data_IF_958090936762
#
_entry.id   IF_958090936762
#
_cell.length_a   1.000
_cell.length_b   1.000
_cell.length_c   1.000
_cell.angle_alpha   90.00
_cell.angle_beta   90.00
_cell.angle_gamma   90.00
#
_symmetry.space_group_name_H-M   'P 1'
#
loop_
_entity.id
_entity.type
_entity.pdbx_description
1 polymer ?
#
# COMPACT_ATOMS: atom_id res chain seq x y z
N UNK A 1 -7.95 -52.91 15.39
CA UNK A 1 -7.84 -51.19 16.03
C UNK A 1 -6.69 -50.13 16.01
N UNK A 2 -5.82 -50.99 16.17
CA UNK A 2 -4.55 -50.08 16.30
C UNK A 2 -4.20 -49.53 14.76
N UNK A 3 -3.85 -50.04 13.55
CA UNK A 3 -4.22 -49.67 12.33
C UNK A 3 -4.59 -48.51 11.71
N UNK A 4 -6.65 -48.78 12.35
CA UNK A 4 -7.37 -47.51 11.80
C UNK A 4 -7.09 -46.19 12.68
N UNK A 5 -6.62 -46.54 14.14
CA UNK A 5 -6.75 -45.15 14.78
C UNK A 5 -5.42 -44.39 14.36
N UNK A 6 -4.34 -45.24 13.98
CA UNK A 6 -3.39 -44.37 13.23
C UNK A 6 -3.87 -43.71 11.65
N UNK A 7 -4.24 -44.52 11.18
CA UNK A 7 -4.70 -43.69 9.66
C UNK A 7 -5.97 -42.45 10.09
N UNK A 8 -7.06 -42.28 11.24
CA UNK A 8 -7.44 -41.41 11.45
C UNK A 8 -6.88 -40.60 11.80
N UNK A 9 -5.27 -40.42 12.95
CA UNK A 9 -4.43 -39.44 13.23
C UNK A 9 -4.26 -38.89 12.28
N UNK A 10 -3.08 -39.74 11.12
CA UNK A 10 -2.56 -39.11 9.85
C UNK A 10 -3.94 -37.84 8.99
N UNK A 11 -4.29 -38.56 8.96
CA UNK A 11 -5.81 -37.68 7.93
C UNK A 11 -6.03 -36.52 8.79
N UNK A 12 -6.26 -36.35 10.16
CA UNK A 12 -6.39 -35.36 11.11
C UNK A 12 -5.33 -34.31 10.82
N UNK A 13 -3.89 -34.88 11.23
CA UNK A 13 -2.86 -34.11 10.48
C UNK A 13 -2.35 -33.43 9.25
N UNK A 14 -3.01 -33.99 8.15
CA UNK A 14 -3.50 -33.58 6.63
C UNK A 14 -4.38 -32.05 7.24
N UNK A 15 -5.23 -32.71 7.58
CA UNK A 15 -6.48 -31.23 7.72
C UNK A 15 -5.96 -30.10 8.39
N UNK A 16 -4.77 -30.24 9.30
CA UNK A 16 -4.05 -28.97 9.81
C UNK A 16 -2.78 -28.57 9.22
N UNK A 17 -2.91 -28.89 7.95
CA UNK A 17 -1.39 -28.08 7.49
C UNK A 17 -2.40 -26.54 7.50
N UNK A 18 -2.14 -25.28 7.70
CA UNK A 18 -2.68 -24.40 7.21
C UNK A 18 -2.92 -24.25 5.42
N UNK A 19 -4.19 -24.01 5.04
CA UNK A 19 -4.41 -24.12 3.82
C UNK A 19 -3.16 -22.72 3.66
N UNK A 20 -2.47 -22.59 3.51
CA UNK A 20 -1.65 -21.70 2.75
C UNK A 20 -2.62 -20.44 1.58
N UNK A 21 -3.20 -19.61 1.83
CA UNK A 21 -4.11 -18.97 0.70
C UNK A 21 -2.47 -18.44 0.54
N UNK A 22 -2.44 -18.96 -1.22
CA UNK A 22 -1.65 -18.17 -2.52
C UNK A 22 -2.73 -17.58 -2.70
N UNK A 23 -3.07 -16.28 -1.96
CA UNK A 23 -3.35 -15.21 -2.67
C UNK A 23 -2.69 -14.19 -3.48
N UNK A 24 -3.47 -12.82 -4.10
CA UNK A 24 -2.31 -12.30 -4.49
C UNK A 24 -1.74 -11.64 -3.37
N UNK A 25 -0.91 -10.83 -3.43
CA UNK A 25 -0.05 -9.78 -2.61
C UNK A 25 -0.12 -8.57 -3.15
N UNK A 26 -0.22 -7.59 -2.13
CA UNK A 26 -0.18 -6.11 -2.74
C UNK A 26 1.14 -5.85 -2.30
N UNK A 27 1.86 -4.46 -2.42
CA UNK A 27 3.34 -3.79 -1.81
C UNK A 27 2.21 -2.88 -1.00
N UNK A 28 0.90 -3.08 -0.71
CA UNK A 28 -0.03 -2.96 0.26
C UNK A 28 -0.99 -3.76 0.81
N UNK A 29 -1.13 -3.61 1.85
CA UNK A 29 -1.72 -4.16 2.84
C UNK A 29 -3.24 -3.23 3.23
N UNK A 30 -4.00 -3.11 2.72
CA UNK A 30 -5.00 -1.73 3.64
C UNK A 30 -6.07 -2.27 4.63
N UNK A 31 -6.16 -3.33 5.26
CA UNK A 31 -6.89 -3.92 5.88
C UNK A 31 -6.32 -5.29 7.15
N UNK A 32 -6.06 -4.81 8.29
CA UNK A 32 -5.33 -5.33 9.18
C UNK A 32 -6.37 -5.91 10.69
N UNK A 33 -5.77 -6.93 11.33
CA UNK A 33 -6.31 -7.33 12.43
C UNK A 33 -5.54 -7.16 13.49
N UNK A 34 -4.47 -6.50 13.50
CA UNK A 34 -4.15 -5.90 14.77
C UNK A 34 -5.14 -4.82 15.72
N UNK A 35 -4.78 -5.00 16.98
CA UNK A 35 -5.44 -3.74 17.76
C UNK A 35 -4.64 -2.55 17.56
N UNK A 36 -4.43 -1.75 16.60
CA UNK A 36 -4.23 -0.46 16.72
C UNK A 36 -4.14 0.30 17.60
N UNK A 37 -3.05 1.53 17.71
CA UNK A 37 -3.31 2.68 18.54
C UNK A 37 -4.19 3.43 17.95
N UNK A 38 -5.57 3.71 18.96
CA UNK A 38 -6.49 4.33 18.79
C UNK A 38 -6.52 5.92 18.59
N UNK A 39 -5.60 6.33 20.07
CA UNK A 39 -5.55 7.60 20.91
C UNK A 39 -4.80 7.83 21.71
N UNK A 40 -4.39 9.13 21.93
CA UNK A 40 -2.87 9.21 22.14
C UNK A 40 -1.64 8.35 21.43
N UNK A 41 -1.83 8.47 19.97
CA UNK A 41 -0.25 7.90 19.90
C UNK A 41 1.15 8.81 20.09
N UNK A 42 1.95 7.99 20.76
CA UNK A 42 3.20 8.57 20.90
C UNK A 42 4.09 8.16 19.88
N UNK A 43 5.13 9.31 19.48
CA UNK A 43 6.33 9.05 18.75
C UNK A 43 7.02 7.59 19.72
N UNK A 44 7.11 6.37 18.96
CA UNK A 44 7.88 5.53 19.52
C UNK A 44 9.37 5.75 19.06
N UNK A 45 9.85 5.90 17.89
CA UNK A 45 10.94 6.09 16.91
C UNK A 45 10.65 6.92 16.17
N UNK A 46 11.94 8.06 15.60
CA UNK A 46 11.68 8.36 14.04
C UNK A 46 13.07 7.89 13.58
N UNK A 47 13.34 7.51 12.30
CA UNK A 47 14.99 7.52 11.60
C UNK A 47 14.61 8.42 10.28
N UNK A 48 15.63 9.09 10.09
CA UNK A 48 15.46 10.11 8.90
C UNK A 48 16.84 9.43 7.66
N UNK A 49 15.87 9.06 6.92
CA UNK A 49 16.62 8.49 5.69
C UNK A 49 16.66 9.29 4.24
N UNK A 50 16.02 10.75 4.45
CA UNK A 50 15.92 11.13 3.00
C UNK A 50 16.08 12.56 3.42
N UNK A 51 15.81 13.86 2.75
CA UNK A 51 15.77 15.12 2.83
C UNK A 51 14.69 15.89 2.62
N UNK A 52 13.62 15.57 1.16
CA UNK A 52 12.69 16.43 1.08
C UNK A 52 11.64 15.79 0.32
N UNK A 53 10.66 15.75 -0.51
CA UNK A 53 9.94 15.63 -1.22
C UNK A 53 10.60 14.27 -2.20
N UNK A 54 11.31 15.02 -2.80
CA UNK A 54 12.48 14.22 -3.73
C UNK A 54 12.93 12.73 -3.88
N UNK A 55 13.63 13.27 -2.42
CA UNK A 55 14.20 12.14 -1.96
C UNK A 55 13.92 11.24 -0.65
N UNK A 56 12.13 11.68 -0.42
CA UNK A 56 11.92 10.68 0.80
C UNK A 56 12.10 9.61 0.48
N UNK A 57 12.13 8.79 1.89
CA UNK A 57 11.89 7.01 2.14
C UNK A 57 10.77 6.58 1.28
N UNK A 58 10.34 5.15 0.79
CA UNK A 58 9.33 5.24 0.76
C UNK A 58 8.35 4.51 1.86
N UNK A 59 7.29 4.56 1.53
CA UNK A 59 6.46 3.78 2.73
C UNK A 59 7.02 2.69 3.70
N UNK A 60 6.80 2.47 4.55
CA UNK A 60 7.88 1.23 4.82
C UNK A 60 6.94 0.35 4.86
N UNK A 61 7.09 -0.64 4.59
CA UNK A 61 6.27 -2.38 4.76
C UNK A 61 6.44 -3.41 6.07
N UNK A 62 6.40 -3.58 6.27
CA UNK A 62 5.97 -4.65 7.81
C UNK A 62 6.37 -5.64 7.38
N UNK A 63 7.01 -6.42 7.35
CA UNK A 63 7.31 -7.86 7.75
C UNK A 63 7.67 -8.64 8.49
N UNK A 64 6.80 -9.23 9.23
CA UNK A 64 7.35 -9.93 10.72
C UNK A 64 7.93 -8.82 11.33
N UNK A 65 8.70 -8.98 12.82
CA UNK A 65 9.39 -7.90 13.04
C UNK A 65 10.29 -6.79 12.44
N UNK A 66 10.19 -6.84 11.15
CA UNK A 66 11.16 -5.77 10.61
C UNK A 66 10.36 -4.74 9.52
N UNK A 67 10.90 -3.86 9.21
CA UNK A 67 10.37 -2.65 8.28
C UNK A 67 11.09 -2.83 6.95
N UNK A 68 10.62 -3.01 5.76
CA UNK A 68 11.63 -2.93 4.87
C UNK A 68 11.54 -1.25 3.89
N UNK A 69 12.39 -0.35 3.65
CA UNK A 69 12.53 0.92 3.01
C UNK A 69 13.01 0.93 2.42
N UNK A 70 12.96 2.01 1.09
CA UNK A 70 13.67 2.46 0.21
C UNK A 70 14.11 3.73 0.23
N UNK A 71 15.66 4.06 0.15
CA UNK A 71 15.82 6.02 0.10
C UNK A 71 16.98 5.75 -0.98
N UNK A 72 16.73 6.81 -1.67
CA UNK A 72 18.02 7.28 -2.64
C UNK A 72 18.17 5.91 -3.53
N UNK A 73 19.82 5.60 -3.35
CA UNK A 73 20.29 4.51 -4.28
C UNK A 73 20.40 3.12 -2.93
N UNK A 74 19.45 2.96 -1.70
CA UNK A 74 19.93 1.87 -0.54
C UNK A 74 18.52 1.29 -0.74
N UNK A 75 18.14 0.06 -0.11
CA UNK A 75 17.03 -0.25 0.59
C UNK A 75 17.45 -0.84 2.08
N UNK A 76 16.44 -0.73 2.95
CA UNK A 76 16.96 -1.20 3.94
C UNK A 76 16.08 -2.12 5.00
N UNK A 77 16.27 -2.87 5.65
CA UNK A 77 15.34 -3.90 6.20
C UNK A 77 15.85 -3.38 7.85
N UNK A 78 15.08 -2.56 9.17
CA UNK A 78 14.79 -2.48 10.19
C UNK A 78 14.26 -3.33 10.61
N UNK A 79 14.70 -3.19 12.48
CA UNK A 79 14.14 -3.70 13.14
C UNK A 79 12.58 -2.51 13.54
N UNK A 80 11.46 -3.32 13.24
CA UNK A 80 10.45 -2.37 13.67
C UNK A 80 10.56 -1.90 15.35
N UNK A 81 11.04 -2.98 15.43
CA UNK A 81 11.30 -2.36 17.69
C UNK A 81 11.56 -0.81 17.64
N UNK A 82 12.27 -0.91 16.95
CA UNK A 82 13.41 0.38 16.91
C UNK A 82 13.94 1.31 16.25
N UNK A 83 13.62 0.57 15.32
CA UNK A 83 14.20 1.28 13.79
C UNK A 83 15.73 1.65 13.24
N UNK A 84 16.48 0.15 13.99
CA UNK A 84 17.45 -0.14 14.02
C UNK A 84 17.76 -0.58 12.67
N UNK A 85 19.02 -0.08 11.97
CA UNK A 85 19.37 -1.11 10.46
C UNK A 85 19.93 -2.04 10.61
N UNK A 86 19.06 -3.12 10.42
CA UNK A 86 19.49 -5.04 10.63
C UNK A 86 20.29 -5.37 9.46
N UNK A 87 19.77 -4.64 7.97
CA UNK A 87 20.57 -5.16 6.89
C UNK A 87 20.50 -4.25 5.94
N UNK A 88 21.29 -3.50 5.00
CA UNK A 88 21.25 -2.67 3.69
C UNK A 88 21.63 -3.43 2.25
N UNK A 89 21.37 -2.70 1.32
CA UNK A 89 21.46 -2.92 0.11
C UNK A 89 21.55 -2.11 -0.78
N UNK A 90 22.80 -1.46 -1.67
CA UNK A 90 22.92 -0.93 -2.92
C UNK A 90 21.51 -1.36 -3.81
N UNK A 91 21.05 -0.26 -4.38
CA UNK A 91 20.09 -0.30 -5.61
C UNK A 91 20.98 -0.11 -7.10
N UNK A 92 20.10 -0.40 -8.11
CA UNK A 92 20.87 0.25 -9.21
C UNK A 92 20.67 1.39 -9.92
N UNK A 93 19.37 2.12 -9.39
CA UNK A 93 19.18 3.12 -9.46
C UNK A 93 18.27 3.87 -8.15
N UNK A 94 17.72 4.91 -8.03
CA UNK A 94 16.83 5.84 -7.51
C UNK A 94 15.63 5.50 -7.32
N UNK A 95 15.13 5.27 -5.56
CA UNK A 95 13.76 5.25 -5.72
C UNK A 95 12.85 6.66 -5.53
N UNK A 96 13.54 7.96 -6.11
CA UNK A 96 13.28 8.96 -6.42
C UNK A 96 12.16 9.26 -6.76
N UNK A 97 11.12 10.23 -5.98
CA UNK A 97 9.61 10.44 -6.90
C UNK A 97 8.61 9.21 -6.49
N UNK A 98 9.47 7.79 -6.22
CA UNK A 98 8.57 6.65 -5.62
C UNK A 98 7.64 6.85 -4.61
N UNK A 99 6.34 6.69 -4.93
CA UNK A 99 5.20 6.88 -3.60
C UNK A 99 4.72 5.51 -3.25
N UNK A 100 5.19 4.57 -4.33
CA UNK A 100 4.94 3.14 -3.65
C UNK A 100 5.80 2.33 -2.83
N UNK A 101 5.50 1.81 -2.16
CA UNK A 101 6.15 0.87 -1.20
C UNK A 101 6.63 -0.27 -1.70
N UNK A 102 7.73 -1.02 -1.39
CA UNK A 102 8.37 -2.47 -2.02
C UNK A 102 7.18 -3.55 -1.46
N UNK A 103 7.15 -4.64 -1.92
CA UNK A 103 6.37 -5.90 -2.04
C UNK A 103 7.69 -6.27 -1.61
N UNK A 104 6.78 -6.82 -0.47
CA UNK A 104 7.21 -8.39 -0.19
C UNK A 104 6.46 -9.48 0.11
N UNK A 105 7.48 -10.22 -1.46
CA UNK A 105 6.54 -11.62 -1.57
C UNK A 105 7.69 -12.69 -1.76
N UNK A 106 7.24 -14.43 -1.79
CA UNK A 106 7.79 -15.75 -2.32
C UNK A 106 9.33 -15.03 -1.50
N UNK A 107 9.76 -14.64 -0.22
CA UNK A 107 11.10 -14.97 0.14
C UNK A 107 11.76 -13.27 -0.61
N UNK A 108 11.05 -12.31 -1.05
CA UNK A 108 11.78 -11.62 -1.85
C UNK A 108 11.31 -10.53 -1.27
N UNK A 109 12.25 -9.06 -1.79
CA UNK A 109 12.12 -7.72 -1.80
C UNK A 109 11.76 -7.40 -3.47
N UNK A 110 10.98 -6.53 -4.11
CA UNK A 110 10.74 -6.06 -5.12
C UNK A 110 10.49 -4.66 -4.74
N UNK A 111 11.21 -3.50 -5.34
CA UNK A 111 11.67 -2.30 -5.03
C UNK A 111 11.23 -1.89 -7.19
N UNK A 112 10.48 -0.57 -6.87
CA UNK A 112 10.36 0.06 -8.13
C UNK A 112 11.50 1.39 -8.05
N UNK A 113 12.12 1.39 -9.03
CA UNK A 113 13.14 2.31 -9.42
C UNK A 113 13.21 3.41 -10.42
N UNK A 114 13.06 4.68 -10.52
CA UNK A 114 13.56 5.44 -11.80
C UNK A 114 14.09 4.82 -12.93
N UNK A 115 13.24 5.50 -14.18
CA UNK A 115 14.01 4.96 -15.41
C UNK A 115 13.47 3.83 -15.76
N UNK A 116 11.53 3.62 -15.55
CA UNK A 116 11.53 2.10 -15.71
C UNK A 116 11.66 0.60 -14.97
N UNK A 117 12.86 0.89 -13.95
CA UNK A 117 13.64 0.01 -13.34
C UNK A 117 12.78 -0.67 -12.33
N UNK A 118 12.65 -2.41 -12.11
CA UNK A 118 12.29 -2.80 -10.84
C UNK A 118 13.71 -3.77 -10.81
N UNK A 119 13.78 -3.54 -9.40
CA UNK A 119 15.32 -4.69 -8.65
C UNK A 119 14.54 -5.55 -7.47
N UNK A 120 15.09 -6.67 -7.64
CA UNK A 120 14.68 -8.04 -6.65
C UNK A 120 15.70 -8.18 -6.06
N UNK A 121 15.74 -8.28 -4.49
CA UNK A 121 16.72 -8.76 -3.92
C UNK A 121 15.89 -10.14 -2.84
N UNK A 122 16.51 -10.71 -2.29
CA UNK A 122 16.04 -12.03 -1.31
C UNK A 122 16.65 -11.73 -0.05
N UNK A 123 15.01 -11.59 0.69
CA UNK A 123 14.62 -10.72 1.69
C UNK A 123 15.33 -10.85 3.27
N UNK A 124 16.03 -12.33 3.09
CA UNK A 124 16.98 -13.08 4.23
C UNK A 124 18.35 -12.27 4.57
N UNK A 125 19.00 -12.49 2.55
CA UNK A 125 20.37 -12.12 2.99
C UNK A 125 20.94 -10.57 2.23
N UNK A 126 19.96 -9.83 1.84
CA UNK A 126 19.78 -8.97 1.31
C UNK A 126 20.60 -9.20 -0.12
N UNK A 127 20.77 -9.70 -0.89
CA UNK A 127 21.09 -9.69 -1.88
C UNK A 127 20.37 -9.68 -3.22
N UNK A 128 20.86 -8.68 -4.05
CA UNK A 128 20.39 -8.89 -5.24
C UNK A 128 20.01 -9.87 -6.11
N UNK A 129 19.30 -9.89 -6.65
CA UNK A 129 18.95 -11.35 -7.58
C UNK A 129 18.55 -10.67 -9.16
N UNK A 130 17.64 -10.03 -8.92
CA UNK A 130 17.75 -9.72 -10.49
C UNK A 130 17.27 -7.86 -11.51
N UNK A 131 17.61 -7.64 -12.18
CA UNK A 131 17.24 -6.50 -12.49
C UNK A 131 16.21 -6.27 -13.60
N UNK A 132 15.08 -5.72 -14.05
CA UNK A 132 14.33 -5.39 -15.18
C UNK A 132 14.20 -3.78 -15.34
N UNK A 133 14.40 -3.76 -16.17
CA UNK A 133 14.33 -2.45 -17.01
C UNK A 133 13.38 -2.40 -18.52
N UNK A 134 12.58 -1.47 -18.05
CA UNK A 134 11.75 -1.32 -19.37
C UNK A 134 12.20 -0.44 -20.19
N UNK A 135 11.96 -0.83 -21.63
CA UNK A 135 12.53 -0.28 -23.20
C UNK A 135 11.96 1.40 -23.01
N UNK A 136 10.48 1.66 -22.76
CA UNK A 136 10.05 3.03 -22.35
C UNK A 136 10.40 3.56 -21.36
N UNK A 137 11.16 3.31 -20.40
CA UNK A 137 11.72 3.54 -18.94
C UNK A 137 10.75 4.38 -18.20
N UNK A 138 10.35 5.84 -17.45
CA UNK A 138 9.21 6.09 -16.78
C UNK A 138 9.43 6.07 -15.25
N UNK A 139 8.23 6.71 -14.95
CA UNK A 139 8.27 6.68 -13.58
C UNK A 139 8.04 5.17 -13.04
N UNK A 140 8.22 4.95 -11.61
CA UNK A 140 7.37 3.29 -10.69
C UNK A 140 6.68 4.04 -9.95
N UNK A 141 5.33 4.16 -10.45
CA UNK A 141 4.54 4.55 -9.63
C UNK A 141 3.41 4.00 -9.06
N UNK A 142 2.99 3.14 -10.02
CA UNK A 142 2.61 2.12 -10.38
C UNK A 142 2.92 0.89 -8.69
N UNK A 143 1.84 0.49 -7.52
CA UNK A 143 1.97 -0.29 -6.57
C UNK A 143 2.66 -2.15 -7.41
N UNK A 144 3.40 -2.57 -6.96
CA UNK A 144 3.43 -3.90 -7.61
C UNK A 144 2.51 -5.03 -7.10
N UNK A 145 1.89 -5.83 -7.90
CA UNK A 145 0.94 -6.74 -7.05
C UNK A 145 1.87 -8.11 -7.54
N UNK A 146 1.81 -9.14 -6.43
CA UNK A 146 2.38 -10.30 -6.64
C UNK A 146 1.27 -11.27 -6.71
N UNK A 147 1.16 -12.62 -7.44
CA UNK A 147 0.55 -13.57 -8.21
C UNK A 147 1.04 -14.48 -8.57
N UNK A 148 1.30 -15.83 -8.12
CA UNK A 148 1.47 -17.14 -7.99
C UNK A 148 3.13 -17.04 -8.75
N UNK A 149 3.97 -16.51 -8.50
CA UNK A 149 5.21 -16.44 -9.13
C UNK A 149 5.59 -15.56 -9.45
N UNK A 150 4.75 -14.76 -10.18
CA UNK A 150 4.75 -13.73 -11.19
C UNK A 150 4.19 -12.21 -10.16
N UNK A 151 5.06 -10.70 -10.62
CA UNK A 151 4.86 -9.87 -10.33
C UNK A 151 4.11 -8.95 -12.03
N UNK A 152 3.50 -8.35 -10.93
CA UNK A 152 2.77 -7.21 -12.00
C UNK A 152 2.72 -6.02 -11.78
N UNK A 153 3.10 -5.08 -12.94
CA UNK A 153 2.78 -3.04 -12.27
C UNK A 153 3.01 -2.58 -13.53
N UNK A 154 2.92 -1.26 -13.23
CA UNK A 154 3.29 -0.25 -14.49
C UNK A 154 4.04 0.92 -14.62
N UNK A 155 4.25 1.04 -15.53
CA UNK A 155 4.91 2.62 -15.76
C UNK A 155 4.15 4.34 -16.27
N UNK A 156 4.75 5.24 -16.28
CA UNK A 156 4.44 6.06 -16.84
C UNK A 156 5.35 7.57 -16.30
N UNK A 157 5.07 8.01 -17.98
CA UNK A 157 6.27 8.69 -18.82
C UNK A 157 5.76 10.20 -19.29
N UNK A 158 3.70 10.26 -18.52
CA UNK A 158 3.17 11.63 -18.94
C UNK A 158 2.04 11.52 -19.15
N UNK A 159 1.28 12.24 -19.17
CA UNK A 159 -0.35 12.06 -19.35
C UNK A 159 -0.29 11.85 -20.83
N UNK A 160 0.47 11.97 -21.80
CA UNK A 160 0.22 11.91 -23.57
C UNK A 160 1.11 10.86 -23.75
N UNK A 161 1.95 10.13 -23.02
CA UNK A 161 3.12 9.33 -23.39
C UNK A 161 2.53 7.99 -23.42
N UNK A 162 3.64 7.22 -24.33
CA UNK A 162 3.11 5.76 -24.09
C UNK A 162 3.81 5.01 -22.87
N UNK A 163 3.56 3.76 -22.45
CA UNK A 163 3.99 3.11 -21.14
C UNK A 163 3.86 1.76 -21.05
N UNK A 164 4.66 1.20 -20.54
CA UNK A 164 4.28 -0.20 -20.40
C UNK A 164 3.28 -0.57 -19.09
N UNK A 165 2.86 -1.70 -18.91
CA UNK A 165 2.23 -2.97 -17.95
C UNK A 165 2.92 -3.87 -17.92
N UNK A 166 3.87 -4.68 -17.19
CA UNK A 166 4.87 -5.64 -17.48
C UNK A 166 4.62 -6.80 -16.32
N UNK A 167 4.31 -8.40 -16.87
CA UNK A 167 4.27 -9.37 -16.07
C UNK A 167 6.22 -9.67 -16.04
N UNK A 168 6.29 -9.88 -14.74
CA UNK A 168 7.83 -10.91 -14.50
C UNK A 168 7.66 -11.80 -13.71
N UNK A 169 8.39 -13.03 -14.51
CA UNK A 169 8.93 -13.80 -13.03
C UNK A 169 9.75 -13.74 -12.28
N UNK A 170 8.58 -14.09 -10.92
CA UNK A 170 9.57 -13.69 -9.58
C UNK A 170 10.96 -15.09 -9.06
N UNK A 171 10.93 -15.67 -9.74
CA UNK A 171 12.24 -16.76 -9.90
C UNK A 171 13.55 -16.16 -10.65
N UNK A 172 14.78 -16.04 -9.65
CA UNK A 172 15.79 -16.06 -10.12
C UNK A 172 16.56 -17.70 -10.76
N UNK A 173 16.73 -17.19 -11.71
CA UNK A 173 17.05 -17.97 -13.52
C UNK A 173 18.90 -17.98 -12.83
N UNK A 174 19.42 -17.42 -12.32
CA UNK A 174 20.75 -17.53 -12.56
C UNK A 174 21.53 -17.12 -11.50
N UNK A 175 20.74 -17.91 -10.07
CA UNK A 175 22.38 -17.76 -8.87
C UNK A 175 23.43 -16.81 -8.72
N UNK A 176 23.97 -17.43 -10.01
CA UNK A 176 25.47 -16.82 -10.15
C UNK A 176 26.04 -15.20 -10.26
N UNK A 177 24.26 -14.61 -10.71
CA UNK A 177 24.65 -13.02 -11.21
C UNK A 177 23.35 -12.85 -10.10
N UNK A 178 24.09 -11.23 -9.30
CA UNK A 178 23.37 -10.69 -8.30
C UNK A 178 22.93 -9.57 -9.25
N UNK A 179 22.76 -9.81 -10.22
CA UNK A 179 21.72 -8.33 -11.22
C UNK A 179 21.82 -8.96 -12.37
N UNK A 180 20.89 -10.26 -12.41
CA UNK A 180 20.67 -10.79 -13.79
C UNK A 180 19.73 -10.03 -14.84
N UNK A 181 19.89 -9.81 -16.42
CA UNK A 181 18.72 -8.77 -16.56
C UNK A 181 17.39 -9.55 -17.26
N UNK A 182 16.21 -9.29 -16.06
CA UNK A 182 15.18 -9.52 -16.20
C UNK A 182 14.42 -9.41 -17.90
N UNK A 183 13.60 -10.57 -18.16
CA UNK A 183 13.04 -10.40 -19.16
C UNK A 183 11.42 -10.47 -18.48
N UNK A 184 10.36 -9.89 -19.69
CA UNK A 184 9.00 -9.51 -19.16
C UNK A 184 8.39 -11.07 -19.83
N UNK A 185 7.25 -11.93 -19.21
CA UNK A 185 6.26 -12.84 -19.83
C UNK A 185 6.19 -11.99 -20.95
N UNK A 186 5.06 -10.56 -20.43
CA UNK A 186 4.11 -10.51 -21.64
C UNK A 186 4.38 -8.43 -21.20
N UNK A 187 4.23 -7.71 -22.03
CA UNK A 187 4.08 -6.30 -22.08
C UNK A 187 2.49 -5.61 -22.35
N UNK A 188 1.78 -5.21 -21.76
CA UNK A 188 1.23 -4.37 -22.54
C UNK A 188 0.99 -2.92 -22.74
N UNK A 189 1.10 -2.49 -23.87
CA UNK A 189 1.18 -0.77 -23.91
C UNK A 189 0.47 -0.10 -24.18
N UNK A 190 0.07 0.89 -23.43
CA UNK A 190 -1.14 1.91 -23.21
C UNK A 190 -0.47 3.17 -23.22
N UNK A 191 -0.86 4.61 -24.14
CA UNK A 191 -1.50 6.07 -24.06
C UNK A 191 -1.53 6.48 -22.55
N UNK A 192 -0.78 7.43 -22.40
CA UNK A 192 -1.32 7.89 -20.76
C UNK A 192 -0.67 7.18 -19.85
N UNK A 193 -0.15 6.07 -20.03
CA UNK A 193 0.93 4.98 -18.64
C UNK A 193 -0.22 5.05 -17.82
N UNK A 194 0.42 4.73 -16.98
CA UNK A 194 -0.37 3.58 -14.94
C UNK A 194 0.45 4.60 -13.85
N UNK A 195 -0.17 5.52 -13.76
CA UNK A 195 0.04 6.01 -12.21
C UNK A 195 -0.95 5.54 -11.26
N UNK A 196 -0.50 4.74 -10.45
CA UNK A 196 -0.99 4.24 -9.08
C UNK A 196 -1.81 3.14 -9.51
N UNK A 197 -2.21 2.81 -10.69
CA UNK A 197 -2.91 1.95 -11.32
C UNK A 197 -2.70 0.35 -10.60
N UNK A 198 -2.66 -0.29 -9.70
CA UNK A 198 -2.30 -1.61 -8.90
C UNK A 198 -3.43 -2.10 -9.39
N UNK A 199 -3.28 -3.10 -10.19
CA UNK A 199 -3.94 -4.61 -10.78
C UNK A 199 -4.27 -5.26 -9.66
N UNK A 200 -5.73 -6.02 -9.80
CA UNK A 200 -6.06 -7.08 -9.27
C UNK A 200 -6.27 -8.52 -10.17
N UNK A 201 -5.33 -9.96 -9.62
CA UNK A 201 -5.22 -10.80 -10.40
C UNK A 201 -5.79 -11.97 -9.57
N UNK A 202 -6.67 -12.66 -10.84
CA UNK A 202 -7.25 -13.51 -10.48
C UNK A 202 -7.12 -14.85 -11.18
N UNK A 203 -7.69 -16.15 -11.34
CA UNK A 203 -6.90 -17.31 -11.85
C UNK A 203 -6.64 -16.76 -13.57
N UNK A 204 -7.02 -16.73 -13.79
CA UNK A 204 -7.22 -16.06 -15.88
C UNK A 204 -6.85 -14.59 -16.40
N UNK A 205 -7.14 -13.73 -15.57
CA UNK A 205 -7.24 -12.32 -15.95
C UNK A 205 -6.92 -11.78 -14.64
N UNK A 206 -5.94 -10.16 -15.47
CA UNK A 206 -5.35 -8.83 -14.52
C UNK A 206 -6.48 -8.23 -14.96
N UNK A 207 -6.68 -6.96 -13.96
CA UNK A 207 -8.04 -5.87 -13.96
C UNK A 207 -6.94 -4.56 -13.45
N UNK A 208 -7.07 -3.65 -14.01
CA UNK A 208 -5.85 -2.26 -13.86
C UNK A 208 -7.16 -1.00 -14.74
N UNK A 209 -6.85 0.08 -13.82
CA UNK A 209 -7.42 1.16 -14.67
C UNK A 209 -5.70 1.69 -15.26
N UNK A 210 -6.18 2.88 -16.10
CA UNK A 210 -5.30 3.84 -17.00
C UNK A 210 -5.58 5.51 -16.92
N UNK A 211 -4.46 6.04 -16.86
CA UNK A 211 -4.49 7.62 -17.87
C UNK A 211 -5.62 7.53 -18.60
N UNK A 212 -5.88 8.46 -19.69
CA UNK A 212 -7.06 8.72 -20.72
C UNK A 212 -6.20 9.04 -21.66
N UNK A 213 -4.35 9.47 -21.34
CA UNK A 213 -3.81 9.35 -22.56
C UNK A 213 -3.47 11.00 -23.49
N UNK A 214 -4.28 11.81 -22.35
CA UNK A 214 -4.38 13.10 -23.02
C UNK A 214 -4.44 13.84 -22.08
N UNK A 215 -2.87 15.16 -22.81
CA UNK A 215 -2.46 15.98 -21.63
C UNK A 215 -3.38 16.67 -20.45
N UNK A 216 -4.52 17.19 -21.16
CA UNK A 216 -5.74 18.06 -20.43
C UNK A 216 -6.41 16.56 -20.56
N UNK A 217 -7.34 16.38 -19.38
CA UNK A 217 -7.87 15.10 -19.00
C UNK A 217 -9.14 15.37 -19.96
N UNK A 218 -9.62 14.19 -21.15
CA UNK A 218 -10.42 14.13 -21.92
C UNK A 218 -11.96 13.62 -21.31
N UNK A 219 -11.58 13.41 -19.77
CA UNK A 219 -12.55 13.00 -19.48
C UNK A 219 -13.30 11.68 -19.99
N UNK A 220 -12.22 10.37 -20.49
CA UNK A 220 -12.83 9.29 -20.35
C UNK A 220 -10.99 8.73 -20.93
N UNK A 221 -11.23 7.48 -20.07
CA UNK A 221 -10.33 6.33 -19.35
C UNK A 221 -10.84 5.18 -19.75
N UNK A 222 -10.45 4.44 -19.36
CA UNK A 222 -10.47 2.75 -19.55
C UNK A 222 -9.92 1.83 -18.13
N UNK A 223 -10.47 0.84 -17.74
CA UNK A 223 -10.81 -0.36 -16.94
C UNK A 223 -10.79 -1.24 -18.10
N UNK A 224 -8.99 -1.98 -17.51
CA UNK A 224 -8.90 -2.85 -18.73
C UNK A 224 -8.64 -4.27 -18.71
N UNK A 225 -9.32 -5.90 -18.72
CA UNK A 225 -8.88 -6.64 -18.29
C UNK A 225 -7.75 -7.71 -19.50
N UNK A 226 -6.94 -8.15 -18.90
CA UNK A 226 -6.06 -8.82 -19.91
C UNK A 226 -6.33 -10.08 -19.26
N UNK A 227 -5.66 -11.10 -20.21
CA UNK A 227 -5.09 -12.56 -19.85
C UNK A 227 -4.22 -12.70 -19.46
N UNK A 228 -4.29 -13.18 -18.07
CA UNK A 228 -3.22 -13.27 -17.15
C UNK A 228 -1.62 -14.13 -18.01
N UNK A 229 -2.14 -15.06 -18.99
CA UNK A 229 -1.49 -15.56 -19.67
C UNK A 229 -0.05 -14.79 -20.31
N UNK A 230 -0.91 -14.27 -21.23
CA UNK A 230 -0.27 -13.36 -22.68
C UNK A 230 -0.43 -12.13 -22.48
N UNK A 231 -0.60 -10.93 -21.69
CA UNK A 231 -1.11 -10.28 -21.53
C UNK A 231 -1.84 -9.09 -22.90
N UNK A 232 -2.79 -10.24 -23.25
CA UNK A 232 -3.72 -9.74 -24.56
C UNK A 232 -5.14 -9.36 -23.88
N UNK A 233 -5.52 -7.97 -24.35
CA UNK A 233 -6.94 -7.27 -23.99
C UNK A 233 -7.84 -8.61 -23.92
N UNK A 234 -8.70 -8.71 -22.42
CA UNK A 234 -9.77 -9.34 -22.68
C UNK A 234 -10.90 -8.61 -23.14
N UNK A 235 -11.13 -7.27 -22.22
CA UNK A 235 -11.98 -6.86 -22.35
C UNK A 235 -11.51 -5.30 -21.88
N UNK A 236 -12.48 -3.92 -22.28
CA UNK A 236 -12.59 -3.26 -21.58
C UNK A 236 -13.71 -2.03 -21.19
N UNK A 237 -13.63 -1.24 -20.13
CA UNK A 237 -14.84 -0.55 -20.02
C UNK A 237 -14.52 0.84 -19.58
N UNK A 238 -15.20 1.31 -20.15
CA UNK A 238 -15.18 3.07 -20.35
C UNK A 238 -15.81 3.72 -19.41
N UNK A 239 -14.76 4.37 -18.93
CA UNK A 239 -15.10 5.03 -17.69
C UNK A 239 -14.43 6.72 -17.53
N UNK A 240 -15.17 7.76 -16.67
CA UNK A 240 -14.78 8.99 -16.70
C UNK A 240 -13.36 9.55 -15.95
N UNK A 241 -12.20 9.99 -16.13
CA UNK A 241 -11.49 10.45 -16.07
C UNK A 241 -10.34 9.42 -15.36
N UNK A 242 -9.05 9.99 -15.17
CA UNK A 242 -7.59 8.92 -14.99
C UNK A 242 -8.18 8.03 -13.96
N UNK A 243 -7.53 6.93 -13.79
CA UNK A 243 -8.01 5.55 -13.11
C UNK A 243 -6.25 5.88 -12.27
N UNK A 244 -6.17 6.88 -11.57
CA UNK A 244 -5.00 7.01 -10.67
C UNK A 244 -5.55 6.02 -8.99
N UNK A 245 -5.92 4.73 -8.83
CA UNK A 245 -5.80 3.86 -8.11
C UNK A 245 -6.01 2.33 -8.38
N UNK A 246 -5.80 1.71 -7.36
CA UNK A 246 -5.62 0.21 -7.65
C UNK A 246 -7.52 -0.53 -7.77
N UNK A 247 -6.90 -1.26 -8.45
CA UNK A 247 -8.33 -2.35 -8.22
C UNK A 247 -8.54 -2.85 -7.18
N UNK A 248 -9.66 -3.07 -6.60
CA UNK A 248 -9.81 -3.51 -4.91
C UNK A 248 -11.30 -4.61 -5.52
N UNK A 249 -11.43 -6.23 -5.00
CA UNK A 249 -12.38 -6.92 -5.16
C UNK A 249 -12.94 -7.31 -3.86
N UNK A 250 -14.19 -6.73 -3.30
CA UNK A 250 -15.30 -7.43 -2.33
C UNK A 250 -15.76 -8.90 -2.94
N UNK A 251 -15.66 -9.82 -1.79
CA UNK A 251 -15.96 -11.22 -1.93
C UNK A 251 -17.44 -11.01 -1.48
N UNK A 252 -17.60 -10.48 -0.59
CA UNK A 252 -19.43 -10.25 0.16
C UNK A 252 -19.97 -9.82 -1.37
N UNK A 253 -19.42 -8.44 -1.88
CA UNK A 253 -20.25 -7.97 -3.13
C UNK A 253 -20.19 -8.77 -4.55
N UNK A 254 -19.08 -9.47 -4.66
CA UNK A 254 -19.12 -10.09 -5.74
C UNK A 254 -19.02 -8.93 -6.90
N UNK A 255 -17.99 -8.20 -6.53
CA UNK A 255 -17.87 -6.85 -7.55
C UNK A 255 -16.28 -5.93 -7.26
N UNK A 256 -15.92 -5.49 -8.08
CA UNK A 256 -14.69 -5.29 -8.34
C UNK A 256 -14.47 -3.22 -7.97
N UNK A 257 -13.77 -2.50 -7.11
CA UNK A 257 -13.74 -1.34 -7.16
C UNK A 257 -12.58 -0.30 -7.30
N UNK A 258 -12.67 0.81 -7.79
CA UNK A 258 -11.45 1.73 -8.31
C UNK A 258 -12.06 3.12 -8.02
N UNK A 259 -11.49 4.15 -8.54
CA UNK A 259 -11.17 5.46 -8.19
C UNK A 259 -10.83 6.20 -9.04
N UNK A 260 -11.04 7.60 -9.42
CA UNK A 260 -10.85 8.38 -10.86
C UNK A 260 -10.19 9.67 -10.00
N UNK A 261 -8.96 10.30 -10.57
CA UNK A 261 -8.58 11.90 -10.41
C UNK A 261 -9.92 12.68 -10.21
N UNK A 262 -10.91 12.39 -11.42
CA UNK A 262 -11.57 13.05 -12.03
C UNK A 262 -13.10 13.13 -10.86
N UNK A 263 -12.56 12.37 -10.03
CA UNK A 263 -13.89 12.24 -8.78
C UNK A 263 -15.14 11.58 -8.85
N UNK A 264 -14.72 10.75 -9.43
CA UNK A 264 -15.56 8.87 -9.48
C UNK A 264 -15.16 8.04 -7.92
N UNK A 265 -15.94 7.43 -8.07
CA UNK A 265 -15.81 6.22 -7.37
C UNK A 265 -16.43 5.03 -8.06
N UNK A 266 -16.14 3.56 -8.57
CA UNK A 266 -16.46 3.03 -9.42
C UNK A 266 -16.68 1.79 -8.78
N UNK A 267 -17.90 0.70 -8.80
CA UNK A 267 -18.15 -0.32 -9.04
C UNK A 267 -18.40 -1.04 -10.33
N UNK A 268 -17.73 -2.49 -10.46
CA UNK A 268 -18.25 -3.29 -11.71
C UNK A 268 -18.21 -4.94 -11.43
N UNK A 269 -18.87 -5.45 -12.28
CA UNK A 269 -18.44 -6.77 -12.11
C UNK A 269 -17.57 -7.50 -13.64
N UNK A 270 -17.20 -8.76 -13.24
CA UNK A 270 -16.40 -9.67 -14.74
C UNK A 270 -16.89 -10.34 -14.35
N UNK A 271 -17.01 -11.28 -15.47
CA UNK A 271 -16.95 -12.49 -16.23
C UNK A 271 -15.77 -12.89 -15.80
N UNK A 272 -15.94 -13.96 -14.88
CA UNK A 272 -14.64 -15.22 -14.70
C UNK A 272 -14.04 -15.75 -15.66
N UNK A 273 -15.33 -16.14 -16.66
CA UNK A 273 -14.48 -17.48 -17.66
C UNK A 273 -13.82 -16.69 -18.76
N UNK A 274 -14.78 -15.20 -19.00
CA UNK A 274 -14.10 -14.18 -20.52
C UNK A 274 -13.41 -13.50 -20.03
N UNK A 275 -13.15 -12.88 -18.79
CA UNK A 275 -13.07 -11.36 -18.52
C UNK A 275 -13.58 -10.17 -19.00
N UNK A 276 -14.88 -10.39 -19.51
CA UNK A 276 -15.98 -9.22 -19.94
C UNK A 276 -16.34 -8.48 -19.12
N UNK A 277 -16.37 -6.95 -18.46
CA UNK A 277 -16.85 -6.13 -17.53
C UNK A 277 -18.09 -5.60 -17.64
N UNK A 278 -18.72 -5.62 -16.70
CA UNK A 278 -20.20 -5.15 -16.62
C UNK A 278 -20.58 -4.19 -15.39
N UNK A 279 -22.01 -4.22 -15.64
CA UNK A 279 -22.37 -4.14 -14.15
C UNK A 279 -21.80 -2.29 -13.75
N UNK A 280 -21.47 -1.69 -14.60
CA UNK A 280 -21.20 -0.44 -14.00
C UNK A 280 -22.04 0.34 -13.09
N UNK A 281 -21.74 0.69 -12.08
CA UNK A 281 -22.64 1.67 -11.49
C UNK A 281 -21.37 2.98 -10.39
N UNK A 282 -21.36 3.79 -10.48
CA UNK A 282 -20.63 4.84 -10.22
C UNK A 282 -21.18 6.18 -8.93
N UNK A 283 -20.51 6.76 -7.87
CA UNK A 283 -20.21 7.24 -7.22
C UNK A 283 -19.99 8.86 -8.14
N UNK A 284 -20.27 9.99 -7.70
CA UNK A 284 -19.56 11.15 -7.93
C UNK A 284 -19.16 11.94 -7.05
N UNK A 285 -18.03 12.04 -6.38
CA UNK A 285 -17.61 12.71 -5.11
C UNK A 285 -17.78 14.69 -5.91
N UNK A 286 -17.27 15.38 -4.87
CA UNK A 286 -17.25 16.77 -4.98
C UNK A 286 -16.00 17.17 -5.12
N UNK A 287 -14.66 16.04 -5.12
CA UNK A 287 -13.34 16.34 -6.07
C UNK A 287 -12.73 15.13 -6.58
N UNK A 288 -11.28 15.52 -6.98
CA UNK A 288 -10.79 13.96 -7.17
C UNK A 288 -10.15 13.09 -5.96
N UNK A 289 -10.33 11.68 -6.34
CA UNK A 289 -9.85 10.79 -5.89
C UNK A 289 -8.77 10.10 -6.25
N UNK A 290 -7.92 9.53 -5.50
CA UNK A 290 -6.49 9.00 -5.92
C UNK A 290 -5.86 7.77 -5.24
N UNK A 291 -6.13 7.81 -4.21
CA UNK A 291 -6.57 6.71 -3.10
C UNK A 291 -7.38 5.28 -3.60
N UNK A 292 -6.96 3.99 -3.34
CA UNK A 292 -7.26 2.71 -3.64
C UNK A 292 -8.77 2.94 -2.77
N UNK A 293 -10.30 2.57 -3.07
CA UNK A 293 -10.80 2.48 -2.46
C UNK A 293 -11.04 1.00 -1.22
N UNK A 294 -11.30 0.87 -0.23
CA UNK A 294 -11.12 0.05 0.95
C UNK A 294 -12.64 -0.28 1.24
N UNK A 295 -12.85 -1.93 1.15
CA UNK A 295 -13.99 -2.21 1.31
C UNK A 295 -13.99 -3.26 2.56
N UNK A 296 -15.29 -3.30 3.43
CA UNK A 296 -15.11 -3.41 4.73
C UNK A 296 -16.54 -3.69 5.25
N UNK A 297 -17.34 -4.74 5.25
CA UNK A 297 -18.35 -5.18 5.74
C UNK A 297 -19.86 -4.47 4.92
N UNK A 298 -19.54 -4.29 3.81
CA UNK A 298 -20.22 -3.57 2.99
C UNK A 298 -20.22 -2.03 2.49
N UNK A 299 -19.31 -1.60 3.73
CA UNK A 299 -19.01 -0.06 3.34
C UNK A 299 -17.55 0.22 2.72
N UNK A 300 -17.65 0.87 1.61
CA UNK A 300 -16.19 1.55 1.10
C UNK A 300 -15.77 2.90 2.05
N UNK A 301 -14.39 2.86 1.64
CA UNK A 301 -13.86 3.82 2.52
C UNK A 301 -12.91 4.50 1.61
N UNK A 302 -13.16 5.96 1.12
CA UNK A 302 -12.33 6.58 0.16
C UNK A 302 -12.22 8.18 0.69
N UNK A 303 -10.53 8.52 0.61
CA UNK A 303 -10.30 9.89 0.39
C UNK A 303 -10.88 10.68 -0.56
N UNK A 304 -11.17 11.55 -0.41
CA UNK A 304 -11.64 12.91 -1.60
C UNK A 304 -10.84 14.10 -1.32
N UNK A 305 -10.48 15.10 -2.17
CA UNK A 305 -10.19 16.25 -2.16
C UNK A 305 -11.65 17.29 -2.32
N UNK A 306 -11.84 18.15 -1.46
CA UNK A 306 -12.78 19.21 -1.82
C UNK A 306 -12.35 20.51 -2.28
N UNK A 307 -11.27 20.58 -2.75
CA UNK A 307 -10.25 21.78 -3.19
C UNK A 307 -9.77 22.02 -1.57
N UNK A 308 -9.58 23.24 -1.09
CA UNK A 308 -9.25 23.09 -0.30
C UNK A 308 -8.76 22.26 1.15
N UNK A 309 -9.71 21.93 1.61
CA UNK A 309 -10.42 20.48 2.52
C UNK A 309 -10.05 19.12 1.45
N UNK A 310 -10.26 18.04 2.55
CA UNK A 310 -10.57 17.06 1.92
C UNK A 310 -11.72 16.43 3.03
N UNK A 311 -12.07 14.87 2.48
CA UNK A 311 -13.23 14.24 3.41
C UNK A 311 -12.73 12.84 3.06
N UNK A 312 -12.91 11.91 4.45
CA UNK A 312 -13.33 10.41 4.43
C UNK A 312 -14.86 10.38 3.89
N UNK A 313 -14.98 9.43 2.77
CA UNK A 313 -16.45 8.94 2.11
C UNK A 313 -16.44 7.61 2.61
N UNK A 314 -17.59 7.41 3.23
CA UNK A 314 -18.51 6.11 3.78
C UNK A 314 -19.31 6.03 2.63
N UNK A 315 -19.19 4.94 1.48
CA UNK A 315 -20.25 4.63 0.74
C UNK A 315 -20.83 3.44 1.07
N UNK A 316 -22.30 2.89 0.83
CA UNK A 316 -22.54 1.61 0.93
C UNK A 316 -21.77 0.85 -0.62
N UNK A 317 -21.58 -0.18 -0.24
CA UNK A 317 -20.81 -0.65 -1.54
C UNK A 317 -21.48 -1.35 -2.55
N UNK A 318 -22.91 -1.71 -1.93
CA UNK A 318 -24.06 -2.38 -3.20
C UNK A 318 -24.61 -1.39 -4.34
N UNK A 319 -24.85 -0.61 -3.27
CA UNK A 319 -25.85 0.44 -3.97
C UNK A 319 -25.06 1.94 -4.50
N UNK A 320 -23.90 1.78 -3.78
CA UNK A 320 -23.20 3.01 -4.15
C UNK A 320 -23.64 4.34 -4.05
N UNK A 321 -24.06 4.55 -2.52
CA UNK A 321 -25.13 5.50 -2.12
C UNK A 321 -23.98 5.97 -1.15
N UNK A 322 -23.94 7.42 -0.26
CA UNK A 322 -23.53 7.75 0.63
C UNK A 322 -23.75 7.41 1.79
N UNK A 323 -23.61 7.02 2.93
CA UNK A 323 -24.07 6.65 3.96
C UNK A 323 -23.72 8.26 4.80
N UNK A 324 -22.37 8.68 4.80
CA UNK A 324 -21.66 9.39 5.62
C UNK A 324 -20.20 10.27 4.90
N UNK A 325 -20.32 11.43 5.80
CA UNK A 325 -18.54 11.84 5.06
C UNK A 325 -18.04 12.60 6.59
N UNK A 326 -17.40 12.94 6.31
CA UNK A 326 -16.01 13.13 7.32
C UNK A 326 -15.17 14.35 6.80
N UNK A 327 -14.97 15.48 7.36
CA UNK A 327 -13.81 15.90 6.73
C UNK A 327 -12.58 15.76 7.62
N UNK A 328 -11.57 15.78 6.63
CA UNK A 328 -10.39 16.13 6.89
C UNK A 328 -9.48 17.50 7.04
N UNK A 329 -8.38 17.14 7.59
CA UNK A 329 -7.79 18.68 7.43
C UNK A 329 -7.25 19.37 6.04
N UNK A 330 -7.25 18.32 5.21
CA UNK A 330 -6.64 18.68 3.38
C UNK A 330 -6.92 17.23 2.67
N UNK A 331 -6.66 17.11 2.14
CA UNK A 331 -6.70 16.00 1.00
C UNK A 331 -6.03 14.70 1.46
N UNK A 332 -6.79 13.29 1.76
CA UNK A 332 -6.20 12.26 2.44
C UNK A 332 -5.80 11.74 0.69
N UNK A 333 -5.04 11.92 0.18
CA UNK A 333 -4.57 11.58 -0.99
C UNK A 333 -4.14 9.87 -1.10
N UNK A 334 -3.31 9.44 -0.43
CA UNK A 334 -3.15 7.72 0.29
C UNK A 334 -4.31 7.09 0.51
N UNK A 335 -4.43 5.83 0.26
CA UNK A 335 -5.20 4.69 0.33
C UNK A 335 -5.01 4.77 2.41
N UNK A 336 -6.24 4.64 2.74
CA UNK A 336 -6.47 4.69 4.19
C UNK A 336 -6.23 3.19 4.58
N UNK A 337 -5.67 3.22 5.88
CA UNK A 337 -5.64 2.01 6.90
C UNK A 337 -6.55 1.56 7.41
N UNK A 338 -7.10 0.59 7.57
CA UNK A 338 -8.31 0.25 8.02
C UNK A 338 -8.19 -1.21 8.97
N UNK A 339 -8.32 -1.29 10.03
CA UNK A 339 -7.98 -2.04 11.46
C UNK A 339 -9.41 -2.17 12.23
N UNK A 340 -9.27 -3.50 11.80
CA UNK A 340 -10.64 -4.27 12.37
C UNK A 340 -10.28 -5.48 13.62
N UNK A 341 -8.94 -5.18 14.62
CA UNK A 341 -9.00 -5.90 15.50
C UNK A 341 -9.38 -5.64 16.70
N UNK A 342 -10.28 -4.67 17.04
CA UNK A 342 -11.28 -4.29 18.12
C UNK A 342 -12.66 -4.54 17.96
N UNK A 343 -13.04 -4.98 16.39
CA UNK A 343 -14.78 -5.21 16.16
C UNK A 343 -15.52 -6.58 17.00
N UNK A 344 -14.89 -7.43 17.27
CA UNK A 344 -15.03 -8.31 17.99
C UNK A 344 -15.44 -8.21 19.37
N UNK A 345 -14.99 -7.35 19.91
CA UNK A 345 -15.27 -6.46 21.42
C UNK A 345 -16.06 -5.51 21.28
N UNK A 346 -16.32 -4.84 20.75
CA UNK A 346 -16.44 -3.38 20.44
C UNK A 346 -17.63 -3.36 19.34
N UNK A 347 -17.70 -4.61 18.12
CA UNK A 347 -18.16 -3.69 17.41
C UNK A 347 -17.80 -2.62 16.25
N UNK A 348 -16.66 -2.03 16.17
CA UNK A 348 -16.27 -0.79 16.00
C UNK A 348 -14.84 -1.09 14.86
N UNK A 349 -14.12 -0.52 13.96
CA UNK A 349 -13.71 -0.69 13.20
C UNK A 349 -12.82 0.96 13.11
N UNK A 350 -11.49 1.28 12.91
CA UNK A 350 -10.97 2.38 12.75
C UNK A 350 -10.30 2.64 11.51
N UNK A 351 -10.30 3.67 10.78
CA UNK A 351 -9.57 3.89 9.40
C UNK A 351 -8.40 5.03 9.62
N UNK A 352 -7.66 4.72 9.24
CA UNK A 352 -6.65 5.88 9.40
C UNK A 352 -6.24 6.23 8.29
N UNK A 353 -5.98 7.77 8.00
CA UNK A 353 -5.56 8.81 6.92
C UNK A 353 -4.08 9.23 7.14
N UNK A 354 -3.62 9.69 6.36
CA UNK A 354 -3.11 10.76 6.40
C UNK A 354 -3.27 11.94 5.35
N UNK A 355 -3.00 13.19 5.71
CA UNK A 355 -3.72 14.04 4.35
C UNK A 355 -2.16 15.10 4.15
N UNK A 356 -2.27 15.27 3.10
CA UNK A 356 -1.33 15.92 1.82
C UNK A 356 -0.84 17.99 3.17
N UNK A 357 -1.10 17.83 3.72
CA UNK A 357 -0.79 19.33 4.62
C UNK A 357 0.70 18.91 5.79
N UNK A 358 0.91 19.88 6.24
CA UNK A 358 2.11 20.32 7.19
C UNK A 358 1.02 20.34 8.80
N UNK A 359 1.31 19.33 9.65
CA UNK A 359 3.06 18.85 9.78
C UNK A 359 2.49 17.52 9.73
N UNK A 360 1.70 16.69 8.94
CA UNK A 360 1.81 15.46 8.17
C UNK A 360 1.84 14.04 8.99
N UNK A 361 0.93 14.59 10.03
CA UNK A 361 0.24 13.40 11.14
C UNK A 361 -0.77 12.34 10.70
N UNK A 362 -1.46 11.72 11.15
CA UNK A 362 -2.47 10.70 11.09
C UNK A 362 -3.39 11.01 11.44
N UNK A 363 -4.78 11.06 11.12
CA UNK A 363 -5.96 11.15 11.61
C UNK A 363 -6.91 9.64 11.72
N UNK A 364 -7.67 9.29 12.58
CA UNK A 364 -8.16 8.05 12.89
C UNK A 364 -10.02 8.51 13.06
N UNK A 365 -10.68 7.62 11.94
CA UNK A 365 -12.10 7.67 12.31
C UNK A 365 -12.45 6.28 13.05
N UNK A 366 -13.43 6.52 14.01
CA UNK A 366 -14.07 5.46 14.37
C UNK A 366 -15.59 4.68 13.36
N UNK A 367 -15.39 3.55 13.00
CA UNK A 367 -16.65 3.24 12.60
C UNK A 367 -17.58 2.05 12.93
N UNK A 368 -18.75 1.61 12.32
CA UNK A 368 -19.42 0.89 13.09
C UNK A 368 -20.91 0.33 11.59
N UNK A 369 -21.13 -0.89 12.01
CA UNK A 369 -22.63 -1.23 10.83
C UNK A 369 -23.79 -0.10 11.19
N UNK A 370 -23.93 0.33 12.17
CA UNK A 370 -24.80 1.51 12.07
C UNK A 370 -24.61 2.93 12.03
N UNK A 371 -23.53 3.31 12.04
CA UNK A 371 -22.98 4.48 11.98
C UNK A 371 -23.51 5.23 10.83
N UNK A 372 -23.65 6.74 10.79
CA UNK A 372 -24.42 7.31 10.27
C UNK A 372 -23.61 8.77 10.27
N UNK A 373 -23.01 9.05 10.97
CA UNK A 373 -22.36 10.35 11.32
C UNK A 373 -20.48 10.08 11.29
N UNK A 374 -19.58 10.68 10.98
CA UNK A 374 -18.10 10.67 11.36
C UNK A 374 -17.80 10.80 12.98
N UNK A 375 -17.20 9.98 13.42
CA UNK A 375 -16.07 10.76 14.53
C UNK A 375 -14.89 10.46 14.44
N UNK A 376 -13.95 10.96 14.55
CA UNK A 376 -12.91 11.04 14.17
C UNK A 376 -11.70 12.04 15.44
N UNK A 377 -10.31 12.07 15.33
CA UNK A 377 -9.65 12.87 16.32
C UNK A 377 -8.10 12.50 15.55
N UNK A 378 -7.60 13.63 15.63
CA UNK A 378 -5.75 13.23 15.69
C UNK A 378 -5.39 12.73 16.32
N UNK A 379 -4.60 11.48 15.83
CA UNK A 379 -3.99 10.19 16.41
C UNK A 379 -2.41 10.85 16.55
N UNK A 380 -2.05 11.53 15.82
CA UNK A 380 -0.72 11.92 16.02
C UNK A 380 -0.24 13.05 15.06
N UNK A 381 0.50 14.08 15.84
CA UNK A 381 0.95 15.39 14.80
C UNK A 381 3.06 14.90 15.15
N UNK A 382 3.57 15.25 13.56
CA UNK A 382 5.10 15.00 14.51
C UNK A 382 5.24 16.21 15.11
N UNK A 383 6.38 16.87 15.64
CA UNK A 383 7.04 17.64 16.02
C UNK A 383 7.40 18.88 15.18
N UNK A 384 7.86 20.04 15.17
CA UNK A 384 8.02 21.60 14.23
C UNK A 384 8.97 20.90 13.31
N UNK A 385 10.36 20.38 13.89
CA UNK A 385 11.14 19.95 13.41
C UNK A 385 11.25 18.66 12.31
N UNK A 386 10.27 17.68 12.49
CA UNK A 386 9.79 16.61 11.37
C UNK A 386 8.66 17.21 10.38
N UNK A 387 8.01 18.46 10.53
CA UNK A 387 6.74 18.87 10.05
C UNK A 387 7.19 18.52 8.68
N UNK A 388 6.53 18.26 7.92
CA UNK A 388 6.19 18.07 6.21
C UNK A 388 4.71 18.01 5.44
N UNK A 389 4.57 17.75 4.86
CA UNK A 389 3.82 17.63 3.60
C UNK A 389 2.94 16.04 3.41
N UNK A 390 2.43 14.99 3.70
CA UNK A 390 2.41 13.61 3.49
C UNK A 390 1.16 12.78 2.78
N UNK A 391 1.89 12.26 1.94
CA UNK A 391 0.77 11.75 1.03
C UNK A 391 1.00 9.81 1.18
N UNK A 392 1.63 9.57 2.19
CA UNK A 392 1.78 8.40 2.37
C UNK A 392 1.07 7.01 3.03
N UNK A 393 1.35 6.26 2.56
CA UNK A 393 0.16 4.95 2.95
C UNK A 393 1.07 4.49 4.20
N UNK A 394 -0.16 4.05 4.86
CA UNK A 394 -0.07 4.13 6.88
C UNK A 394 0.04 2.16 6.76
N UNK A 395 1.35 1.35 7.21
CA UNK A 395 0.99 -0.20 7.62
C UNK A 395 0.64 0.03 9.33
N UNK A 396 0.31 -1.32 9.83
CA UNK A 396 0.99 -1.74 11.38
C UNK A 396 1.39 -2.90 11.43
N UNK A 397 2.14 -3.01 12.11
CA UNK A 397 2.45 -4.76 12.79
C UNK A 397 1.61 -5.24 13.94
N UNK A 398 1.74 -6.78 14.08
CA UNK A 398 1.33 -7.40 15.02
C UNK A 398 0.90 -6.76 16.41
N UNK A 399 1.09 -6.26 17.32
CA UNK A 399 1.48 -5.55 18.11
C UNK A 399 0.10 -3.94 18.15
N UNK A 400 0.34 -3.67 16.59
CA UNK A 400 -0.96 -2.26 16.47
C UNK A 400 0.26 -1.27 16.75
N UNK A 401 1.13 -1.10 16.48
CA UNK A 401 2.35 -0.23 16.25
C UNK A 401 1.95 0.37 14.96
N UNK A 402 1.92 1.62 14.46
CA UNK A 402 1.92 1.78 13.43
C UNK A 402 3.36 2.50 12.77
N UNK A 403 3.08 2.66 11.06
CA UNK A 403 4.53 3.08 10.63
C UNK A 403 3.92 4.00 9.23
N UNK A 404 4.45 4.86 8.77
CA UNK A 404 4.32 5.72 7.74
C UNK A 404 5.58 7.01 7.48
N UNK A 405 5.41 7.42 6.75
CA UNK A 405 6.44 8.11 6.59
C UNK A 405 5.91 9.79 6.25
N UNK A 406 6.60 11.16 6.12
CA UNK A 406 6.06 12.25 5.39
C UNK A 406 7.43 13.02 4.72
N UNK A 407 6.90 13.75 4.19
CA UNK A 407 8.31 14.36 3.39
C UNK A 407 9.40 15.28 4.22
N UNK A 408 9.45 15.15 5.07
CA UNK A 408 10.59 15.64 5.83
C UNK A 408 11.91 14.33 5.65
N UNK A 409 11.68 13.26 5.44
CA UNK A 409 12.75 12.46 5.25
C UNK A 409 12.91 11.26 6.40
N UNK A 410 12.00 11.41 6.98
CA UNK A 410 11.32 10.71 8.50
C UNK A 410 10.61 9.69 8.18
N UNK A 411 11.09 8.34 9.04
CA UNK A 411 9.92 7.33 8.88
C UNK A 411 10.00 7.54 10.63
N UNK A 412 8.59 7.12 10.98
CA UNK A 412 7.72 7.56 11.94
C UNK A 412 6.98 6.08 12.52
N UNK A 413 7.23 5.75 13.90
CA UNK A 413 6.51 4.56 14.45
C UNK A 413 5.99 5.06 15.16
N UNK A 414 4.39 4.75 15.78
CA UNK A 414 3.31 5.06 16.57
C UNK A 414 2.86 4.13 16.99
N UNK A 415 2.88 4.42 18.56
CA UNK A 415 2.02 3.07 19.40
C UNK A 415 1.82 4.07 20.67
N UNK A 416 1.57 2.75 21.79
CA UNK A 416 1.41 3.15 23.04
C UNK A 416 3.00 2.75 23.61
N UNK A 417 3.31 3.62 24.43
CA UNK A 417 4.41 3.69 25.11
C UNK A 417 3.84 3.13 26.53
N UNK A 418 4.69 1.59 26.57
CA UNK A 418 4.28 0.65 27.75
C UNK A 418 5.44 1.30 29.10
N UNK A 419 4.59 0.54 30.34
CA UNK A 419 4.95 1.34 31.32
C UNK A 419 6.42 0.76 31.36
N UNK A 420 7.19 -0.15 31.07
CA UNK A 420 8.29 -0.14 30.92
C UNK A 420 8.95 0.39 30.00
N UNK A 421 9.33 0.90 28.76
CA UNK A 421 9.65 1.99 27.63
C UNK A 421 9.42 3.46 28.86
N UNK A 422 8.30 3.76 29.26
CA UNK A 422 8.73 4.73 30.07
C UNK A 422 9.20 4.90 31.21
N UNK A 423 9.61 3.96 32.18
CA UNK A 423 10.86 3.64 32.97
C UNK A 423 11.90 3.53 32.85
N UNK A 424 12.70 2.89 31.39
CA UNK A 424 13.81 2.69 30.91
C UNK A 424 14.18 4.44 30.22
N UNK A 425 13.13 4.88 29.57
CA UNK A 425 13.67 6.44 29.28
C UNK A 425 13.64 7.28 30.46
N UNK A 426 13.19 6.73 31.63
CA UNK A 426 13.05 7.39 32.86
C UNK A 426 14.26 7.54 33.19
N UNK A 427 14.88 6.06 33.38
CA UNK A 427 16.53 5.57 33.79
C UNK A 427 17.51 6.39 32.78
N UNK A 428 17.47 6.05 31.52
CA UNK A 428 18.69 6.73 30.96
C UNK A 428 18.36 8.70 30.91
N UNK A 429 17.51 9.06 31.10
CA UNK A 429 17.39 10.86 31.19
C UNK A 429 18.41 10.96 32.40
N UNK A 430 17.85 10.36 33.62
CA UNK A 430 18.42 9.84 34.81
C UNK A 430 19.77 10.08 34.82
N UNK A 431 20.22 8.87 34.19
CA UNK A 431 21.81 8.63 33.80
C UNK A 431 22.53 9.79 32.97
N UNK A 432 21.66 10.21 32.08
CA UNK A 432 21.93 11.58 31.76
C UNK A 432 22.50 12.58 32.29
N UNK A 433 21.27 12.72 33.06
CA UNK A 433 21.39 14.13 34.10
C UNK A 433 22.45 13.76 35.33
N UNK A 434 22.90 12.73 35.80
CA UNK A 434 23.90 12.53 36.36
C UNK A 434 25.68 12.42 35.93
N UNK A 435 25.55 12.36 34.68
CA UNK A 435 26.76 12.09 33.94
C UNK A 435 27.24 14.20 33.57
N UNK A 436 26.02 14.53 33.28
CA UNK A 436 25.98 15.98 33.18
C UNK A 436 26.56 17.08 34.59
N UNK A 437 25.98 16.13 35.30
CA UNK A 437 26.73 17.38 36.92
C UNK A 437 27.91 16.70 37.52
N UNK A 438 28.64 15.79 37.06
CA UNK A 438 29.87 15.05 36.90
C UNK A 438 30.48 15.67 36.50
N UNK A 439 30.41 16.09 35.17
CA UNK A 439 31.45 17.41 34.06
C UNK A 439 31.16 18.51 34.42
N UNK A 440 30.69 18.98 35.32
CA UNK A 440 30.32 20.19 35.65
C UNK A 440 31.11 20.90 36.98
N UNK A 441 31.80 19.60 37.58
CA UNK A 441 33.09 20.02 38.58
C UNK A 441 33.96 20.06 38.82
#
# INVERSE_FOLDING_TARGET
MKKTVCLLLILILILQLPLMSYGAASSYDSIVSSKTVISDGQLLYSKKFGANYKNSPTPPVVVGDTLIVASGNRIFKLSAKDGEVIAEAEMVGSNMYSVASPLYADGKIFVQLDEGTIQAFDFDTMKSLWVYKDKLGGQSLTPITYSYGYIYTGFWNGEDEDANYVCLSVKDENSDSEKEAKKPRWTYKAKGGFYGAECFVTAKFVVFGKDDGERQSSGKSVITTLYKENGKVADTLSVKGDIRSGVVFSKEENAFYTSSKSGYVYRFRMNSQTGELKNLKAYKTNGGVTGTPVIYNGRLYVGVSNGKAGELLVIDADTMKLIYSGETEAYPQATALLSNGYEEETGKIYIYLTCNIKPGGITVFEDSVNQQSAVKKILFMPDEAMSEYCISTITADSEGNIYYKNDSGNIFAVGKKTEKLLLFQWLIQFIKKLFSNIKGR
#
